data_IF_665223855894
#
_entry.id   IF_665223855894
#
_cell.length_a   1.000
_cell.length_b   1.000
_cell.length_c   1.000
_cell.angle_alpha   90.00
_cell.angle_beta   90.00
_cell.angle_gamma   90.00
#
_symmetry.space_group_name_H-M   'P 1'
#
loop_
_entity.id
_entity.type
_entity.pdbx_description
1 polymer ?
#
# COMPACT_ATOMS: atom_id res chain seq x y z
N UNK A 1 5.71 6.85 -26.63
CA UNK A 1 5.62 7.29 -25.09
C UNK A 1 6.85 7.40 -24.75
N UNK A 2 6.89 8.15 -23.77
CA UNK A 2 8.30 8.55 -22.50
C UNK A 2 8.13 7.34 -21.91
N UNK A 3 9.29 7.11 -21.54
CA UNK A 3 9.48 6.12 -20.20
C UNK A 3 8.65 6.90 -18.83
N UNK A 4 7.60 6.17 -18.23
CA UNK A 4 7.50 6.82 -17.16
C UNK A 4 8.03 5.71 -15.85
N UNK A 5 8.27 6.38 -15.09
CA UNK A 5 8.66 5.78 -13.74
C UNK A 5 7.61 5.83 -12.70
N UNK A 6 7.63 4.35 -11.41
CA UNK A 6 6.50 4.30 -10.92
C UNK A 6 7.04 3.96 -9.03
N UNK A 7 6.16 4.94 -8.75
CA UNK A 7 6.67 5.03 -7.49
C UNK A 7 5.60 4.67 -6.35
N UNK A 8 5.24 3.96 -5.16
CA UNK A 8 4.32 3.96 -4.10
C UNK A 8 4.98 4.91 -3.03
N UNK A 9 3.93 6.17 -2.39
CA UNK A 9 4.33 6.59 -1.35
C UNK A 9 2.87 6.71 -0.77
N UNK A 10 3.12 6.82 0.95
CA UNK A 10 2.31 6.98 1.66
C UNK A 10 2.67 7.76 2.37
N UNK A 11 1.74 8.82 3.19
CA UNK A 11 1.50 9.77 3.93
C UNK A 11 0.45 9.66 4.81
N UNK A 12 1.21 10.82 6.21
CA UNK A 12 -0.10 10.17 7.37
C UNK A 12 -0.73 11.35 7.76
N UNK A 13 -1.24 11.73 8.60
CA UNK A 13 -2.02 13.26 8.96
C UNK A 13 -0.80 13.20 10.31
N UNK A 14 -0.67 12.99 10.67
CA UNK A 14 0.65 12.98 11.85
C UNK A 14 1.99 13.85 10.98
N UNK A 15 2.36 13.54 9.84
CA UNK A 15 3.59 14.55 8.96
C UNK A 15 4.06 13.10 8.52
N UNK A 16 4.20 12.15 9.26
CA UNK A 16 5.24 10.92 9.06
C UNK A 16 4.83 10.56 7.23
N UNK A 17 5.82 10.08 6.89
CA UNK A 17 6.04 9.53 5.34
C UNK A 17 6.92 8.33 5.46
N UNK A 18 6.70 7.46 4.56
CA UNK A 18 7.55 6.23 4.22
C UNK A 18 8.42 6.75 2.55
N UNK A 19 9.77 6.37 3.21
CA UNK A 19 10.85 6.65 1.89
C UNK A 19 9.53 5.88 0.75
N UNK A 20 9.83 6.70 -0.79
CA UNK A 20 9.40 6.29 -1.51
C UNK A 20 9.12 4.73 -2.17
N UNK A 21 8.93 3.84 -2.32
CA UNK A 21 9.05 2.65 -2.72
C UNK A 21 9.17 2.49 -4.28
N UNK A 22 10.60 2.40 -4.85
CA UNK A 22 10.55 2.72 -6.54
C UNK A 22 10.40 1.49 -7.49
N UNK A 23 9.48 1.07 -8.68
CA UNK A 23 9.45 -0.24 -8.84
C UNK A 23 10.24 -0.10 -9.68
N UNK A 24 10.63 -1.48 -10.28
CA UNK A 24 11.55 -1.37 -11.45
C UNK A 24 10.74 -0.99 -13.13
N UNK A 25 11.72 -0.44 -13.76
CA UNK A 25 11.05 0.41 -14.90
C UNK A 25 10.28 -1.12 -15.73
N UNK A 26 9.17 -0.42 -16.65
CA UNK A 26 7.96 -1.21 -17.43
C UNK A 26 7.85 -2.39 -16.25
N UNK A 27 7.52 -2.70 -14.89
CA UNK A 27 6.29 -3.57 -14.79
C UNK A 27 5.32 -2.43 -14.27
N UNK A 28 4.28 -3.59 -15.13
CA UNK A 28 3.20 -3.17 -14.43
C UNK A 28 2.44 -3.81 -13.13
N UNK A 29 1.99 -3.09 -12.53
CA UNK A 29 1.51 -3.54 -11.07
C UNK A 29 0.32 -4.42 -11.08
N UNK A 30 -0.06 -5.46 -11.10
CA UNK A 30 -1.13 -6.31 -10.62
C UNK A 30 -1.33 -6.18 -9.60
N UNK A 31 -2.40 -7.23 -9.02
CA UNK A 31 -2.94 -7.48 -7.70
C UNK A 31 -1.70 -7.92 -6.75
N UNK A 32 -0.94 -8.95 -7.54
CA UNK A 32 -0.04 -10.32 -6.85
C UNK A 32 1.02 -9.34 -6.31
N UNK A 33 1.74 -8.47 -7.34
CA UNK A 33 3.12 -7.71 -7.21
C UNK A 33 2.65 -6.03 -5.99
N UNK A 34 1.50 -6.09 -5.88
CA UNK A 34 0.51 -5.13 -5.32
C UNK A 34 0.95 -5.40 -3.74
N UNK A 35 0.70 -6.64 -3.12
CA UNK A 35 0.63 -7.77 -2.58
C UNK A 35 1.92 -7.79 -2.03
N UNK A 36 2.53 -8.13 -2.69
CA UNK A 36 4.51 -8.25 -2.17
C UNK A 36 4.64 -7.09 -1.38
N UNK A 37 4.19 -5.85 -2.29
CA UNK A 37 4.74 -4.39 -1.59
C UNK A 37 4.12 -4.28 -0.85
N UNK A 38 2.58 -4.47 -0.44
CA UNK A 38 1.82 -4.46 1.24
C UNK A 38 2.61 -5.29 1.56
N UNK A 39 2.79 -6.43 1.46
CA UNK A 39 3.78 -7.63 2.59
C UNK A 39 4.71 -7.10 2.97
N UNK A 40 6.20 -7.10 1.91
CA UNK A 40 7.28 -6.56 2.22
C UNK A 40 7.60 -5.13 2.33
N UNK A 41 7.25 -3.92 2.49
CA UNK A 41 7.62 -2.97 2.14
C UNK A 41 6.37 -2.46 3.25
N UNK A 42 4.93 -1.90 2.94
CA UNK A 42 3.86 -1.04 3.73
C UNK A 42 3.88 -1.39 4.79
N UNK A 43 3.74 -3.02 5.41
CA UNK A 43 2.98 -3.37 6.69
C UNK A 43 4.35 -3.35 7.65
N UNK A 44 5.57 -3.55 7.31
CA UNK A 44 6.77 -3.51 7.98
C UNK A 44 6.96 -1.96 8.45
N UNK A 45 6.49 -0.94 7.87
CA UNK A 45 7.14 0.51 7.66
C UNK A 45 5.79 0.98 9.00
N UNK A 46 4.60 0.29 8.54
CA UNK A 46 3.71 0.26 9.31
C UNK A 46 3.61 0.15 11.06
N UNK A 47 4.06 -1.32 11.18
CA UNK A 47 4.38 -1.68 12.56
C UNK A 47 5.41 -0.90 12.95
N UNK A 48 6.37 -0.49 12.26
CA UNK A 48 7.51 0.38 12.89
C UNK A 48 7.32 1.60 13.44
N UNK A 49 6.29 2.15 12.70
CA UNK A 49 5.91 3.66 12.85
C UNK A 49 4.54 3.59 13.54
N UNK A 50 3.57 3.16 13.65
CA UNK A 50 2.62 3.17 14.35
C UNK A 50 2.36 1.81 15.41
N UNK A 51 3.39 1.41 16.38
CA UNK A 51 3.51 0.06 16.88
C UNK A 51 2.07 -0.66 17.78
N UNK A 52 1.55 0.80 18.41
CA UNK A 52 0.09 0.66 19.01
C UNK A 52 -0.83 0.54 18.07
N UNK A 53 -0.73 0.69 16.72
CA UNK A 53 -2.01 0.03 15.85
C UNK A 53 -3.02 1.44 16.10
N UNK A 54 -2.26 2.68 15.33
CA UNK A 54 -3.22 3.98 15.64
C UNK A 54 -3.47 4.67 14.38
N UNK A 55 -3.60 3.70 13.09
CA UNK A 55 -3.81 4.30 12.03
C UNK A 55 -5.12 4.02 11.24
N UNK A 56 -5.45 4.49 10.33
CA UNK A 56 -6.38 3.92 9.37
C UNK A 56 -5.73 3.72 7.86
N UNK A 57 -5.99 2.92 7.24
CA UNK A 57 -5.27 2.30 5.85
C UNK A 57 -5.91 3.16 4.66
N UNK A 58 -6.06 3.77 3.72
CA UNK A 58 -7.05 4.03 2.78
C UNK A 58 -5.96 4.13 1.25
N UNK A 59 -6.47 3.77 0.51
CA UNK A 59 -5.96 3.77 -0.97
C UNK A 59 -6.97 3.88 -1.97
N UNK A 60 -6.86 3.94 -3.17
CA UNK A 60 -7.68 4.92 -4.47
C UNK A 60 -8.80 3.29 -5.45
N UNK A 61 -9.44 3.30 -5.98
CA UNK A 61 -9.83 2.93 -6.21
C UNK A 61 -9.50 1.61 -7.13
N UNK A 62 -8.37 1.95 -7.72
CA UNK A 62 -7.56 1.16 -8.90
C UNK A 62 -7.97 -0.54 -8.67
N UNK A 63 -7.64 -1.38 -9.76
CA UNK A 63 -7.92 -2.50 -10.20
C UNK A 63 -7.31 -3.55 -8.93
N UNK A 64 -5.84 -3.28 -8.81
CA UNK A 64 -5.04 -4.16 -7.89
C UNK A 64 -5.59 -3.54 -6.42
N UNK A 65 -6.27 -2.31 -5.78
CA UNK A 65 -6.50 -1.97 -4.86
C UNK A 65 -7.81 -2.94 -4.68
N UNK A 66 -8.93 -2.73 -5.47
CA UNK A 66 -10.35 -3.03 -5.42
C UNK A 66 -10.10 -4.79 -5.12
N UNK A 67 -9.41 -5.24 -6.15
CA UNK A 67 -9.51 -6.66 -6.15
C UNK A 67 -9.97 -7.72 -4.54
N UNK A 68 -10.47 -8.88 -4.87
CA UNK A 68 -11.03 -9.47 -3.86
C UNK A 68 -9.76 -9.59 -2.77
N UNK A 69 -8.76 -10.42 -3.42
CA UNK A 69 -7.57 -10.60 -2.66
C UNK A 69 -7.02 -9.57 -1.95
N UNK A 70 -7.26 -8.70 -2.17
CA UNK A 70 -6.16 -7.24 -1.80
C UNK A 70 -7.23 -6.84 -0.62
N UNK A 71 -8.27 -6.59 -0.63
CA UNK A 71 -9.59 -5.97 0.19
C UNK A 71 -9.07 -7.14 1.40
N UNK A 72 -9.72 -8.60 1.03
CA UNK A 72 -8.92 -9.51 2.28
C UNK A 72 -7.53 -9.42 3.25
N UNK A 73 -6.66 -8.94 2.63
CA UNK A 73 -5.67 -9.10 2.70
C UNK A 73 -5.52 -7.60 4.03
N UNK A 74 -5.64 -6.91 3.32
CA UNK A 74 -5.66 -5.10 3.99
C UNK A 74 -6.50 -6.00 5.32
N UNK A 75 -7.55 -6.16 5.29
CA UNK A 75 -8.93 -6.66 6.20
C UNK A 75 -7.87 -7.17 7.28
N UNK A 76 -7.75 -8.57 6.92
CA UNK A 76 -6.59 -9.26 8.06
C UNK A 76 -5.45 -8.95 8.21
N UNK A 77 -4.93 -7.94 7.55
CA UNK A 77 -3.28 -7.64 8.17
C UNK A 77 -3.31 -6.35 8.45
N UNK A 78 -3.67 -5.24 8.17
CA UNK A 78 -3.50 -3.95 8.72
C UNK A 78 -4.47 -3.60 9.79
N UNK A 79 -4.58 -2.69 11.10
CA UNK A 79 -4.95 -2.20 11.93
C UNK A 79 -6.54 -1.67 11.81
N UNK A 80 -6.65 -1.15 10.62
CA UNK A 80 -7.62 -0.74 10.09
C UNK A 80 -7.53 -0.49 8.62
N UNK A 81 -8.83 -0.13 8.20
CA UNK A 81 -8.86 -0.04 6.75
C UNK A 81 -10.38 0.46 5.92
N UNK A 82 -9.89 1.46 5.30
CA UNK A 82 -11.09 1.66 4.65
C UNK A 82 -11.84 1.46 3.54
N UNK A 83 -12.15 0.21 3.82
CA UNK A 83 -12.98 -0.40 2.82
C UNK A 83 -13.63 0.29 1.88
N UNK A 84 -13.78 0.07 0.23
CA UNK A 84 -14.74 0.52 -0.23
C UNK A 84 -15.94 0.47 -0.52
N UNK A 85 -17.17 0.93 -0.37
CA UNK A 85 -18.23 0.06 -0.06
C UNK A 85 -18.54 0.00 -1.63
#
# INVERSE_FOLDING_TARGET
HPAGVMALGVVASDGKSMPLHWFPHGLKIGTDQYLEVMRDVVKPWLDSTYPDGNYVWQQDSAPAHRAKKTQEWCKGNLEDFWAWQ
#
